data_IF_059275284582
#
_entry.id   IF_059275284582
#
_cell.length_a   1.000
_cell.length_b   1.000
_cell.length_c   1.000
_cell.angle_alpha   90.00
_cell.angle_beta   90.00
_cell.angle_gamma   90.00
#
_symmetry.space_group_name_H-M   'P 1'
#
loop_
_entity.id
_entity.type
_entity.pdbx_description
1 polymer ?
#
# COMPACT_ATOMS: atom_id res chain seq x y z
N UNK A 1 -19.70 -21.03 1.84
CA UNK A 1 -19.07 -20.42 2.32
C UNK A 1 -19.57 -19.29 2.62
N UNK A 2 -20.62 -18.83 4.04
CA UNK A 2 -20.78 -17.57 4.00
C UNK A 2 -19.78 -16.55 4.88
N UNK A 3 -19.42 -15.66 4.51
CA UNK A 3 -19.24 -14.61 5.77
C UNK A 3 -19.84 -14.23 6.44
N UNK A 4 -20.28 -14.17 7.71
CA UNK A 4 -20.75 -13.68 8.92
C UNK A 4 -20.64 -12.08 8.98
N UNK A 5 -21.19 -11.31 9.05
CA UNK A 5 -21.22 -9.83 8.47
C UNK A 5 -20.12 -9.45 9.57
N UNK A 6 -19.82 -10.04 10.38
CA UNK A 6 -18.44 -9.92 11.56
C UNK A 6 -17.17 -9.71 10.67
N UNK A 7 -16.77 -11.29 10.64
CA UNK A 7 -15.70 -11.44 9.66
C UNK A 7 -15.67 -10.72 8.71
N UNK A 8 -16.46 -10.24 7.84
CA UNK A 8 -16.30 -9.09 6.77
C UNK A 8 -15.42 -7.98 7.23
N UNK A 9 -16.60 -7.81 8.47
CA UNK A 9 -15.89 -6.28 9.05
C UNK A 9 -14.56 -6.45 10.00
N UNK A 10 -13.88 -7.42 10.36
CA UNK A 10 -12.93 -7.94 10.87
C UNK A 10 -11.76 -7.45 9.26
N UNK A 11 -11.80 -7.94 8.40
CA UNK A 11 -11.54 -8.36 7.31
C UNK A 11 -10.83 -6.38 6.61
N UNK A 12 -11.25 -5.63 7.29
CA UNK A 12 -11.42 -4.06 6.85
C UNK A 12 -10.25 -3.46 7.03
N UNK A 13 -9.50 -3.05 6.37
CA UNK A 13 -8.21 -2.44 6.71
C UNK A 13 -8.03 -1.21 6.68
N UNK A 14 -9.42 -0.14 7.12
CA UNK A 14 -9.02 1.07 6.72
C UNK A 14 -8.95 2.08 8.06
N UNK A 15 -8.44 1.12 9.05
CA UNK A 15 -8.07 1.76 10.30
C UNK A 15 -6.74 1.89 10.06
N UNK A 16 -5.96 1.24 9.45
CA UNK A 16 -4.64 0.71 9.43
C UNK A 16 -4.02 2.23 9.43
N UNK A 17 -2.98 2.29 10.67
CA UNK A 17 -1.96 3.59 10.34
C UNK A 17 -1.45 3.61 9.60
N UNK A 18 -0.47 4.09 8.72
CA UNK A 18 0.18 4.48 7.11
C UNK A 18 1.73 5.00 8.07
N UNK A 19 2.34 4.77 7.75
CA UNK A 19 3.73 5.05 7.86
C UNK A 19 3.55 6.58 7.45
N UNK A 20 5.06 7.70 7.50
CA UNK A 20 4.21 8.92 7.58
C UNK A 20 5.48 8.71 5.81
N UNK A 21 6.33 7.84 5.58
CA UNK A 21 6.91 7.57 4.40
C UNK A 21 5.86 7.29 3.08
N UNK A 22 6.87 7.96 2.09
CA UNK A 22 5.52 8.29 0.83
C UNK A 22 6.57 7.29 -0.21
N UNK A 23 6.41 6.66 -1.13
CA UNK A 23 6.90 6.54 -2.74
C UNK A 23 6.42 6.88 -3.81
N UNK A 24 7.25 8.00 -4.12
CA UNK A 24 6.87 8.63 -5.37
C UNK A 24 7.01 7.77 -6.92
N UNK A 25 6.63 7.10 -7.92
CA UNK A 25 6.89 6.67 -9.22
C UNK A 25 6.78 7.13 -10.14
N UNK A 26 7.62 7.41 -11.27
CA UNK A 26 7.15 7.86 -12.56
C UNK A 26 7.04 7.01 -13.55
N UNK A 27 5.54 6.31 -14.18
CA UNK A 27 5.40 5.86 -14.92
C UNK A 27 5.39 6.07 -16.49
N UNK A 28 6.15 6.48 -17.02
CA UNK A 28 5.87 7.58 -18.17
C UNK A 28 5.68 8.99 -17.54
N UNK A 29 4.51 9.08 -18.40
CA UNK A 29 3.92 10.57 -18.18
C UNK A 29 2.37 10.56 -16.45
N UNK A 30 2.62 9.09 -15.53
CA UNK A 30 1.86 8.77 -15.26
C UNK A 30 2.37 8.99 -13.67
N UNK A 31 2.18 9.31 -12.55
CA UNK A 31 2.67 9.50 -11.15
C UNK A 31 2.09 8.79 -10.59
N UNK A 32 2.50 7.74 -9.79
CA UNK A 32 1.93 6.83 -8.79
C UNK A 32 2.42 7.17 -7.26
N UNK A 33 1.79 7.42 -6.07
CA UNK A 33 1.91 7.58 -4.85
C UNK A 33 2.00 6.29 -4.24
N UNK A 34 2.96 5.52 -3.66
CA UNK A 34 2.50 4.08 -2.94
C UNK A 34 2.62 4.89 -1.49
N UNK A 35 1.73 4.18 -0.38
CA UNK A 35 1.66 4.43 0.92
C UNK A 35 1.69 2.80 1.52
N UNK A 36 1.92 3.04 2.60
CA UNK A 36 1.84 1.35 3.56
C UNK A 36 2.18 1.34 5.10
N UNK A 37 1.26 0.63 5.31
CA UNK A 37 1.59 0.29 7.54
C UNK A 37 3.06 -0.04 7.14
N UNK A 38 3.73 -0.72 6.27
CA UNK A 38 4.80 -1.20 6.79
C UNK A 38 6.09 -0.93 6.14
N UNK A 39 7.10 0.30 6.80
CA UNK A 39 8.07 0.52 6.23
C UNK A 39 9.12 -0.18 5.86
N UNK A 40 9.49 -1.46 6.14
CA UNK A 40 10.38 -2.49 5.56
C UNK A 40 9.65 -2.72 3.69
N UNK A 41 8.39 -2.87 3.45
CA UNK A 41 7.75 -2.55 2.18
C UNK A 41 8.29 -1.77 1.51
N UNK A 42 8.03 -0.32 1.99
CA UNK A 42 8.65 0.76 1.55
C UNK A 42 9.83 0.79 1.31
N UNK A 43 10.89 0.11 1.64
CA UNK A 43 12.36 0.24 1.34
C UNK A 43 12.95 -0.82 0.44
N UNK A 44 11.98 -1.92 0.23
CA UNK A 44 12.36 -2.89 -0.50
C UNK A 44 11.54 -2.67 -2.05
N UNK A 45 10.16 -1.68 -1.89
CA UNK A 45 9.88 -1.60 -3.21
C UNK A 45 10.84 -0.21 -3.96
N UNK A 46 10.99 0.33 -2.78
CA UNK A 46 12.09 1.84 -3.17
C UNK A 46 13.11 1.36 -3.85
N UNK A 47 13.49 -0.02 -3.53
CA UNK A 47 14.98 -0.11 -3.86
C UNK A 47 14.78 -0.82 -5.47
N UNK A 48 13.30 -1.51 -5.23
CA UNK A 48 13.09 -2.56 -6.79
C UNK A 48 12.60 -1.25 -7.92
N UNK A 49 11.96 -0.13 -7.42
CA UNK A 49 11.73 0.51 -8.24
C UNK A 49 12.64 2.13 -8.60
N UNK A 50 13.84 1.73 -7.97
CA UNK A 50 14.42 3.10 -8.06
C UNK A 50 15.15 3.66 -9.09
N UNK A 51 14.69 3.09 -10.35
CA UNK A 51 14.91 2.96 -12.01
C UNK A 51 13.97 4.34 -12.29
N UNK A 52 12.46 3.80 -11.73
CA UNK A 52 11.50 4.83 -11.84
C UNK A 52 11.17 5.65 -10.34
N UNK A 53 11.74 6.40 -9.50
CA UNK A 53 11.86 7.36 -8.51
C UNK A 53 11.43 8.62 -9.17
N UNK A 54 10.07 9.19 -8.70
CA UNK A 54 9.77 10.67 -9.02
C UNK A 54 9.58 10.90 -8.29
N UNK A 55 8.86 13.18 -8.71
CA UNK A 55 9.12 13.41 -7.56
C UNK A 55 7.57 13.59 -7.00
N UNK A 56 8.47 14.19 -6.03
CA UNK A 56 6.81 14.70 -5.12
C UNK A 56 5.89 15.51 -5.84
N UNK A 57 4.93 15.07 -6.08
CA UNK A 57 3.81 16.17 -7.07
C UNK A 57 2.04 15.21 -6.54
N UNK A 58 1.21 15.66 -7.20
CA UNK A 58 -0.06 15.57 -7.15
C UNK A 58 -0.09 13.78 -7.98
N UNK A 59 0.16 12.66 -7.09
CA UNK A 59 -0.40 11.69 -8.03
C UNK A 59 -1.85 11.52 -8.73
N UNK A 60 -1.22 10.79 -9.74
CA UNK A 60 -2.61 10.06 -10.94
C UNK A 60 -3.16 8.90 -9.95
N UNK A 61 -2.72 7.99 -9.52
CA UNK A 61 -2.76 7.12 -9.27
C UNK A 61 -1.95 7.04 -7.43
N UNK A 62 -2.83 6.67 -6.22
CA UNK A 62 -2.42 6.83 -4.78
C UNK A 62 -2.78 4.97 -4.20
N UNK A 63 -1.77 4.37 -4.20
CA UNK A 63 -1.62 3.44 -3.78
C UNK A 63 -1.61 2.69 -2.12
N UNK A 64 -2.78 1.86 -1.45
CA UNK A 64 -2.16 2.15 -0.49
C UNK A 64 -2.37 0.75 -0.44
N UNK A 65 -1.02 -0.05 0.51
CA UNK A 65 -0.86 -1.29 0.49
C UNK A 65 -0.76 -1.66 2.40
N UNK A 66 -1.76 -2.03 2.48
CA UNK A 66 -2.21 -2.73 4.11
C UNK A 66 -1.47 -4.16 4.08
N UNK A 67 -0.19 -4.28 4.79
CA UNK A 67 0.09 -5.58 5.53
C UNK A 67 -0.94 -5.63 6.90
N UNK A 68 -1.50 -7.25 6.38
CA UNK A 68 -1.71 -7.87 7.68
C UNK A 68 -1.60 -9.47 7.60
N UNK A 69 -1.51 -10.09 8.73
CA UNK A 69 -1.82 -11.34 8.60
C UNK A 69 -2.78 -11.82 7.98
N UNK A 70 -2.30 -13.07 7.32
CA UNK A 70 -3.22 -14.22 6.76
C UNK A 70 -3.87 -14.44 7.40
N UNK A 71 -5.37 -14.46 7.09
CA UNK A 71 -6.64 -15.05 7.46
C UNK A 71 -6.03 -16.69 7.72
N UNK A 72 -6.28 -16.83 9.01
CA UNK A 72 -6.11 -18.44 9.02
C UNK A 72 -8.05 -19.02 7.97
N UNK A 73 -7.55 -19.82 7.68
CA UNK A 73 -8.45 -20.77 6.51
C UNK A 73 -8.91 -21.81 7.61
N UNK A 74 -10.17 -21.85 8.25
CA UNK A 74 -10.03 -23.32 8.69
C UNK A 74 -11.12 -23.66 7.65
#
# INVERSE_FOLDING_TARGET
MGYTEESAVSALQGDASLCTDELYLALGDCTLRLRSNSTAVLADLAEYFSHVAGAVKTPDIDIIAIERDAPELD
#
